data_IF_965648145394
#
_entry.id   IF_965648145394
#
_cell.length_a   1.000
_cell.length_b   1.000
_cell.length_c   1.000
_cell.angle_alpha   90.00
_cell.angle_beta   90.00
_cell.angle_gamma   90.00
#
_symmetry.space_group_name_H-M   'P 1'
#
loop_
_entity.id
_entity.type
_entity.pdbx_description
1 polymer ?
#
# COMPACT_ATOMS: atom_id res chain seq x y z
N UNK A 1 22.36 -22.56 51.37
CA UNK A 1 21.42 -23.32 50.75
C UNK A 1 21.01 -21.95 50.07
N UNK A 2 20.81 -20.86 50.55
CA UNK A 2 20.51 -19.62 49.59
C UNK A 2 20.86 -19.49 48.39
N UNK A 3 22.26 -19.64 47.99
CA UNK A 3 22.89 -19.24 47.03
C UNK A 3 22.89 -20.14 45.37
N UNK A 4 22.06 -21.26 46.00
CA UNK A 4 21.68 -22.30 44.61
C UNK A 4 20.64 -22.16 44.33
N UNK A 5 19.71 -21.51 44.79
CA UNK A 5 17.64 -21.43 44.78
C UNK A 5 17.88 -20.09 43.97
N UNK A 6 19.02 -19.18 44.51
CA UNK A 6 18.76 -17.66 43.17
C UNK A 6 19.63 -18.08 41.63
N UNK A 7 20.42 -18.81 41.43
CA UNK A 7 21.46 -18.95 40.45
C UNK A 7 19.91 -20.12 39.70
N UNK A 8 19.21 -21.14 40.00
CA UNK A 8 18.29 -21.61 39.20
C UNK A 8 17.02 -20.98 38.97
N UNK A 9 16.71 -19.98 39.40
CA UNK A 9 15.71 -19.14 38.91
C UNK A 9 16.13 -18.11 38.04
N UNK A 10 17.46 -17.74 37.98
CA UNK A 10 18.33 -16.87 37.33
C UNK A 10 18.83 -17.80 35.73
N UNK A 11 18.69 -18.64 36.22
CA UNK A 11 19.26 -19.18 34.48
C UNK A 11 17.85 -20.04 34.01
N UNK A 12 16.70 -20.72 34.60
CA UNK A 12 15.26 -20.39 34.57
C UNK A 12 14.56 -19.80 33.50
N UNK A 13 14.74 -18.70 34.12
CA UNK A 13 14.06 -17.37 33.76
C UNK A 13 14.82 -16.93 32.56
N UNK A 14 16.11 -16.96 32.14
CA UNK A 14 17.13 -16.79 31.10
C UNK A 14 16.34 -17.70 29.56
N UNK A 15 16.52 -18.89 30.24
CA UNK A 15 15.92 -19.74 29.56
C UNK A 15 14.68 -20.41 28.68
N UNK A 16 13.81 -19.45 29.95
CA UNK A 16 12.57 -19.13 29.43
C UNK A 16 12.42 -18.27 28.08
N UNK A 17 13.49 -17.39 28.63
CA UNK A 17 13.41 -16.04 27.38
C UNK A 17 13.75 -16.26 26.00
N UNK A 18 15.11 -17.34 26.18
CA UNK A 18 15.55 -17.58 25.01
C UNK A 18 14.97 -18.40 24.35
N UNK A 19 14.02 -19.40 25.01
CA UNK A 19 13.53 -20.24 24.28
C UNK A 19 11.54 -19.29 23.61
N UNK A 20 11.10 -18.65 24.38
CA UNK A 20 10.44 -17.35 24.15
C UNK A 20 10.97 -16.74 22.66
N UNK A 21 11.77 -16.37 23.00
CA UNK A 21 12.79 -15.13 21.83
C UNK A 21 13.23 -16.60 20.33
N UNK A 22 13.31 -17.57 20.48
CA UNK A 22 13.44 -18.74 19.52
C UNK A 22 12.28 -18.83 19.00
N UNK A 23 11.39 -19.43 19.64
CA UNK A 23 9.59 -19.54 19.16
C UNK A 23 9.33 -18.09 18.58
N UNK A 24 9.29 -17.06 18.53
CA UNK A 24 8.99 -15.82 17.98
C UNK A 24 9.47 -15.85 16.67
N UNK A 25 11.18 -15.80 17.22
CA UNK A 25 12.15 -15.73 16.00
C UNK A 25 11.18 -16.85 14.85
N UNK A 26 10.99 -17.99 15.05
CA UNK A 26 10.49 -18.95 14.04
C UNK A 26 9.71 -18.75 13.34
N UNK A 27 8.51 -18.49 14.11
CA UNK A 27 7.04 -17.88 14.13
C UNK A 27 7.07 -16.86 12.62
N UNK A 28 7.67 -16.06 13.21
CA UNK A 28 8.80 -14.75 12.25
C UNK A 28 9.01 -15.05 11.00
N UNK A 29 10.09 -15.83 11.18
CA UNK A 29 10.50 -16.39 9.98
C UNK A 29 9.67 -17.36 9.02
N UNK A 30 8.81 -18.28 9.81
CA UNK A 30 7.86 -18.85 9.14
C UNK A 30 6.92 -18.37 8.14
N UNK A 31 6.23 -17.23 9.03
CA UNK A 31 5.16 -16.11 8.29
C UNK A 31 6.27 -15.26 6.77
N UNK A 32 6.70 -15.29 7.27
CA UNK A 32 7.97 -13.90 6.44
C UNK A 32 8.31 -15.40 4.88
N UNK A 33 8.44 -16.48 5.31
CA UNK A 33 9.23 -17.54 4.12
C UNK A 33 7.74 -17.49 3.35
N UNK A 34 6.49 -18.22 4.52
CA UNK A 34 5.56 -18.65 3.23
C UNK A 34 4.69 -16.93 2.96
N UNK A 35 5.00 -16.14 3.18
CA UNK A 35 4.49 -14.51 2.39
C UNK A 35 5.18 -14.27 1.39
N UNK A 36 6.22 -14.64 1.75
CA UNK A 36 7.79 -14.26 0.46
C UNK A 36 7.72 -15.56 -0.16
N UNK A 37 7.03 -16.53 0.08
CA UNK A 37 7.00 -17.74 -1.31
C UNK A 37 6.81 -17.88 -2.82
N UNK A 38 7.80 -18.06 -3.63
CA UNK A 38 8.11 -18.12 -5.01
C UNK A 38 6.37 -18.53 -5.53
N UNK A 39 5.88 -17.21 -6.24
CA UNK A 39 4.39 -17.91 -7.06
C UNK A 39 3.58 -17.90 -5.80
N UNK A 40 3.40 -16.97 -4.23
CA UNK A 40 2.52 -17.24 -3.87
C UNK A 40 1.48 -15.69 -4.66
N UNK A 41 0.57 -15.86 -4.67
CA UNK A 41 -0.82 -15.12 -4.68
C UNK A 41 -0.59 -13.67 -3.96
N UNK A 42 -0.71 -12.60 -4.31
CA UNK A 42 -0.92 -11.19 -3.50
C UNK A 42 -1.94 -11.10 -2.64
N UNK A 43 -2.50 -12.41 -2.38
CA UNK A 43 -3.49 -12.43 -2.09
C UNK A 43 -4.35 -13.49 -1.48
N UNK A 44 -4.92 -13.88 -0.19
CA UNK A 44 -5.32 -15.29 0.13
C UNK A 44 -6.43 -15.83 -0.65
N UNK A 45 -7.34 -14.64 -0.22
CA UNK A 45 -9.18 -15.56 -0.61
C UNK A 45 -9.21 -14.00 -1.51
N UNK A 46 -10.39 -14.32 -2.33
CA UNK A 46 -11.30 -13.61 -3.22
C UNK A 46 -12.99 -13.61 -3.08
N UNK A 47 -13.27 -12.29 -2.54
CA UNK A 47 -14.90 -12.59 -2.33
C UNK A 47 -15.59 -11.78 -3.63
N UNK A 48 -15.50 -13.06 -4.33
CA UNK A 48 -16.45 -11.74 -5.88
C UNK A 48 -18.17 -12.98 -5.74
N UNK A 49 -18.90 -11.84 -6.63
CA UNK A 49 -19.91 -12.31 -6.92
C UNK A 49 -20.32 -14.02 -7.99
N UNK A 50 -19.08 -13.60 -8.85
CA UNK A 50 -18.95 -14.64 -9.69
C UNK A 50 -17.60 -14.75 -10.52
N UNK A 51 -16.98 -15.45 -10.94
CA UNK A 51 -15.96 -16.17 -11.39
C UNK A 51 -15.42 -15.34 -12.46
N UNK A 52 -16.20 -14.54 -13.36
CA UNK A 52 -15.57 -13.23 -13.96
C UNK A 52 -15.17 -12.38 -13.40
N UNK A 53 -16.27 -11.84 -12.20
CA UNK A 53 -15.52 -10.76 -11.40
C UNK A 53 -14.45 -11.07 -10.59
N UNK A 54 -14.46 -13.03 -10.00
CA UNK A 54 -13.21 -12.59 -9.20
C UNK A 54 -11.93 -12.79 -10.01
N UNK A 55 -11.96 -13.17 -11.63
CA UNK A 55 -10.57 -12.92 -12.25
C UNK A 55 -10.57 -11.86 -12.58
N UNK A 56 -11.21 -10.99 -12.43
CA UNK A 56 -10.68 -9.35 -12.92
C UNK A 56 -10.33 -8.99 -11.72
N UNK A 57 -10.83 -9.39 -10.70
CA UNK A 57 -10.18 -8.99 -8.99
C UNK A 57 -8.27 -8.93 -8.97
N UNK A 58 -8.35 -10.92 -9.68
CA UNK A 58 -7.69 -11.37 -9.26
C UNK A 58 -6.13 -10.25 -10.71
N UNK A 59 -6.51 -10.00 -11.72
CA UNK A 59 -5.56 -9.48 -12.46
C UNK A 59 -5.52 -8.43 -12.05
N UNK A 60 -6.45 -7.12 -11.21
CA UNK A 60 -5.91 -6.06 -10.90
C UNK A 60 -4.73 -6.39 -9.69
N UNK A 61 -5.39 -7.10 -9.07
CA UNK A 61 -4.40 -6.87 -7.76
C UNK A 61 -3.06 -7.77 -8.38
N UNK A 62 -3.02 -8.72 -8.91
CA UNK A 62 -1.73 -9.44 -9.49
C UNK A 62 -0.78 -8.07 -10.60
N UNK A 63 -1.54 -7.09 -11.30
CA UNK A 63 -0.80 -5.88 -12.10
C UNK A 63 -0.09 -4.82 -10.54
N UNK A 64 -1.45 -4.96 -10.02
CA UNK A 64 -1.29 -3.89 -9.02
C UNK A 64 0.46 -4.02 -8.22
N UNK A 65 0.69 -5.14 -7.81
CA UNK A 65 1.60 -6.06 -6.42
C UNK A 65 2.52 -5.69 -7.45
N UNK A 66 2.58 -6.01 -8.94
CA UNK A 66 3.87 -6.60 -9.93
C UNK A 66 4.28 -4.65 -10.66
N UNK A 67 3.79 -3.86 -10.27
CA UNK A 67 3.66 -2.72 -10.78
C UNK A 67 4.86 -2.61 -9.08
N UNK A 68 4.15 -2.63 -7.55
CA UNK A 68 5.05 -2.06 -6.58
C UNK A 68 6.34 -2.49 -6.91
N UNK A 69 6.23 -4.02 -6.79
CA UNK A 69 7.55 -4.57 -6.38
C UNK A 69 8.68 -4.29 -7.69
N UNK A 70 8.09 -3.59 -8.61
CA UNK A 70 9.17 -3.30 -9.95
C UNK A 70 10.44 -2.27 -9.60
N UNK A 71 11.53 -2.21 -10.31
CA UNK A 71 12.56 -1.70 -10.55
C UNK A 71 12.14 -0.32 -10.92
N UNK A 72 11.51 -0.29 -11.40
CA UNK A 72 10.43 0.93 -12.35
C UNK A 72 9.93 1.65 -10.95
N UNK A 73 9.17 0.86 -10.57
CA UNK A 73 8.32 1.71 -9.45
C UNK A 73 9.19 2.41 -8.28
N UNK A 74 10.29 1.48 -7.42
CA UNK A 74 11.80 2.19 -6.93
C UNK A 74 11.82 3.48 -7.57
N UNK A 75 12.55 3.06 -8.78
CA UNK A 75 12.95 4.61 -9.40
C UNK A 75 12.43 5.70 -9.16
N UNK A 76 11.16 5.34 -9.92
CA UNK A 76 10.29 6.45 -9.99
C UNK A 76 9.84 7.25 -8.88
N UNK A 77 9.62 6.30 -7.26
CA UNK A 77 9.75 7.00 -6.20
C UNK A 77 10.30 7.58 -5.64
N UNK A 78 12.14 6.86 -6.16
CA UNK A 78 13.36 8.07 -6.02
C UNK A 78 13.57 9.05 -6.40
N UNK A 79 13.07 9.13 -7.58
CA UNK A 79 12.98 10.33 -8.41
C UNK A 79 12.26 11.64 -7.60
N UNK A 80 11.85 11.00 -6.59
CA UNK A 80 10.94 12.73 -5.65
C UNK A 80 11.23 12.76 -4.84
N UNK A 81 12.46 12.44 -4.15
CA UNK A 81 13.39 13.01 -3.24
C UNK A 81 13.31 14.18 -2.56
N UNK A 82 13.25 14.96 -3.79
CA UNK A 82 13.77 16.67 -3.67
C UNK A 82 12.50 17.16 -3.37
N UNK A 83 11.37 16.82 -4.26
CA UNK A 83 9.98 16.83 -3.96
C UNK A 83 9.34 16.90 -2.98
N UNK A 84 9.55 15.94 -2.16
CA UNK A 84 8.69 15.14 -0.91
C UNK A 84 10.12 14.71 0.18
N UNK A 85 10.65 16.11 0.74
CA UNK A 85 11.85 16.28 1.57
C UNK A 85 11.60 15.59 2.75
N UNK A 86 9.79 15.18 3.30
CA UNK A 86 9.21 14.57 4.30
C UNK A 86 7.87 14.26 3.83
N UNK A 87 7.06 12.39 3.99
CA UNK A 87 6.13 12.09 3.64
C UNK A 87 5.89 11.87 4.72
N UNK A 88 4.10 11.71 5.23
CA UNK A 88 3.70 10.96 6.32
C UNK A 88 3.28 9.74 5.93
N UNK A 89 4.02 8.42 6.99
CA UNK A 89 4.41 7.45 6.93
C UNK A 89 2.63 6.77 7.73
N UNK A 90 2.91 7.00 8.67
CA UNK A 90 1.92 7.13 9.99
C UNK A 90 2.02 8.12 11.58
N UNK A 91 1.31 7.42 12.15
CA UNK A 91 1.66 8.57 13.58
C UNK A 91 3.20 8.65 14.26
N UNK A 92 3.46 7.40 14.69
CA UNK A 92 5.10 7.34 14.67
C UNK A 92 6.42 7.37 13.61
N UNK A 93 5.73 7.90 12.55
CA UNK A 93 7.19 8.15 11.62
C UNK A 93 6.19 8.98 10.28
N UNK A 94 6.24 10.43 10.84
CA UNK A 94 5.24 11.81 10.16
C UNK A 94 6.48 11.80 8.98
N UNK A 95 7.65 12.18 9.30
CA UNK A 95 8.87 12.85 8.73
C UNK A 95 9.48 11.59 7.62
N UNK A 96 8.76 10.92 7.01
CA UNK A 96 9.71 9.94 6.61
C UNK A 96 9.88 10.03 5.30
N UNK A 97 11.45 10.12 4.84
CA UNK A 97 11.93 10.19 3.40
C UNK A 97 11.57 9.38 2.43
N UNK A 98 11.67 9.76 1.32
CA UNK A 98 10.86 8.92 0.02
C UNK A 98 12.00 7.92 -0.60
N UNK A 99 13.35 8.08 0.22
CA UNK A 99 14.07 6.24 0.39
C UNK A 99 13.56 5.80 1.51
N UNK A 100 13.06 6.35 2.38
CA UNK A 100 12.87 4.97 3.40
C UNK A 100 11.06 4.47 2.98
N UNK A 101 10.27 4.96 1.96
CA UNK A 101 9.20 4.64 1.80
C UNK A 101 9.55 3.65 0.78
N UNK A 102 10.73 4.21 0.01
CA UNK A 102 10.71 2.95 -0.67
C UNK A 102 11.17 1.90 -0.76
N UNK A 103 12.17 1.86 0.39
CA UNK A 103 12.90 0.21 1.05
C UNK A 103 11.48 -0.55 2.09
N UNK A 104 11.08 0.11 2.56
CA UNK A 104 9.92 -0.04 3.18
C UNK A 104 8.73 -1.03 2.05
N UNK A 105 8.39 -0.08 0.99
CA UNK A 105 7.78 -1.00 -0.22
C UNK A 105 8.07 -2.58 -0.87
N UNK A 106 9.65 -2.32 -1.08
CA UNK A 106 10.34 -3.28 -0.78
C UNK A 106 10.83 -3.93 0.05
N UNK A 107 10.16 -4.08 1.27
CA UNK A 107 10.51 -4.86 2.13
C UNK A 107 11.90 -5.52 2.58
N UNK A 108 12.21 -4.50 2.49
CA UNK A 108 13.66 -4.54 3.13
C UNK A 108 14.22 -4.51 4.48
N UNK A 109 13.03 -3.78 5.22
CA UNK A 109 13.24 -3.60 5.92
C UNK A 109 13.03 -5.37 7.21
N UNK A 110 13.53 -5.21 8.17
CA UNK A 110 13.57 -6.66 8.91
C UNK A 110 12.35 -7.26 9.23
N UNK A 111 11.88 -8.34 9.10
CA UNK A 111 10.48 -8.73 9.66
C UNK A 111 9.21 -7.88 8.08
N UNK A 112 9.89 -6.86 7.37
CA UNK A 112 8.59 -6.76 6.47
C UNK A 112 7.84 -7.80 5.58
N UNK A 113 6.97 -7.19 5.07
CA UNK A 113 6.26 -8.44 4.62
C UNK A 113 5.01 -7.54 4.30
N UNK A 114 4.28 -7.88 2.69
CA UNK A 114 2.82 -7.70 2.94
C UNK A 114 1.69 -8.91 3.61
N UNK A 115 0.93 -8.26 4.26
CA UNK A 115 0.05 -9.49 4.95
C UNK A 115 -0.81 -9.99 4.30
N UNK A 116 -0.99 -11.38 4.34
CA UNK A 116 -1.91 -11.94 3.65
C UNK A 116 -3.30 -11.47 3.71
N UNK A 117 -3.75 -11.35 2.40
CA UNK A 117 -5.19 -10.35 2.69
C UNK A 117 -6.28 -10.97 1.61
N UNK A 118 -7.61 -10.81 2.61
CA UNK A 118 -8.74 -11.46 2.35
C UNK A 118 -9.43 -10.24 1.36
N UNK A 119 -9.68 -10.49 -0.06
CA UNK A 119 -10.06 -9.11 -0.37
C UNK A 119 -11.74 -9.44 -1.16
N UNK A 120 -12.23 -8.45 -0.87
CA UNK A 120 -14.15 -8.33 -1.35
C UNK A 120 -14.20 -7.89 -1.94
N UNK A 121 -15.08 -7.93 -3.38
CA UNK A 121 -15.76 -6.80 -3.83
C UNK A 121 -17.23 -6.22 -2.74
N UNK A 122 -17.11 -4.93 -2.62
CA UNK A 122 -18.05 -4.35 -2.28
C UNK A 122 -19.09 -3.24 -3.68
N UNK A 123 -20.41 -3.25 -3.70
CA UNK A 123 -21.06 -2.05 -3.83
C UNK A 123 -20.78 -0.87 -3.59
N UNK A 124 -21.10 0.30 -4.49
CA UNK A 124 -20.09 1.27 -4.43
C UNK A 124 -21.07 2.89 -3.13
N UNK A 125 -21.89 1.74 -2.11
CA UNK A 125 -22.92 2.46 -1.23
C UNK A 125 -22.23 3.08 -0.40
N UNK A 126 -21.03 2.37 0.16
CA UNK A 126 -19.63 2.75 1.27
C UNK A 126 -19.00 3.28 0.52
N UNK A 127 -17.82 3.45 1.26
CA UNK A 127 -16.45 3.94 1.32
C UNK A 127 -16.05 3.62 0.00
N UNK A 128 -15.48 4.17 -0.61
CA UNK A 128 -15.01 3.56 -2.37
C UNK A 128 -13.99 2.53 -2.02
N UNK A 129 -13.38 2.23 -0.79
CA UNK A 129 -12.52 1.64 -0.36
C UNK A 129 -12.30 1.61 1.11
N UNK A 130 -11.59 0.45 1.53
CA UNK A 130 -11.57 0.50 2.95
C UNK A 130 -10.54 -0.82 3.25
N UNK A 131 -9.32 -0.71 3.83
CA UNK A 131 -8.60 -1.83 4.02
C UNK A 131 -9.00 -2.00 5.85
N UNK A 132 -9.12 -3.28 5.90
CA UNK A 132 -8.64 -3.93 7.33
C UNK A 132 -7.64 -3.48 7.95
N UNK A 133 -7.33 -2.51 8.02
CA UNK A 133 -6.13 -2.25 8.51
C UNK A 133 -6.46 -0.79 9.72
N UNK A 134 -7.34 -0.12 9.32
CA UNK A 134 -7.70 0.84 9.97
C UNK A 134 -7.85 0.93 11.57
N UNK A 135 -8.53 -0.51 12.03
CA UNK A 135 -9.25 -0.93 13.35
C UNK A 135 -8.34 -1.79 13.82
N UNK A 136 -8.13 -1.89 15.15
CA UNK A 136 -7.14 -2.58 15.98
C UNK A 136 -7.54 -4.10 15.92
N UNK A 137 -7.28 -4.75 14.88
CA UNK A 137 -7.58 -6.10 14.44
C UNK A 137 -6.06 -6.50 14.85
N UNK A 138 -5.44 -7.27 15.69
CA UNK A 138 -4.59 -7.73 15.83
C UNK A 138 -4.85 -9.77 15.45
N UNK A 139 -3.50 -9.08 14.52
CA UNK A 139 -3.89 -11.21 13.42
C UNK A 139 -2.69 -10.91 12.28
N UNK A 140 -2.62 -11.84 11.43
CA UNK A 140 -1.58 -12.29 10.85
C UNK A 140 -2.14 -11.62 9.15
N UNK A 141 -3.55 -11.34 9.34
CA UNK A 141 -4.45 -11.18 7.98
C UNK A 141 -4.81 -9.68 8.15
N UNK A 142 -4.96 -9.41 6.22
CA UNK A 142 -5.47 -8.15 6.10
C UNK A 142 -6.49 -8.40 5.48
N UNK A 143 -7.54 -7.31 5.32
CA UNK A 143 -8.83 -7.24 4.57
C UNK A 143 -8.81 -6.36 3.34
N UNK A 144 -9.30 -6.31 2.30
CA UNK A 144 -8.82 -5.48 1.32
C UNK A 144 -10.33 -5.20 0.75
N UNK A 145 -11.25 -4.07 0.74
CA UNK A 145 -12.25 -4.03 0.01
C UNK A 145 -11.76 -3.07 -1.23
N UNK A 146 -12.48 -3.92 -2.20
CA UNK A 146 -12.52 -3.28 -3.82
C UNK A 146 -13.95 -2.71 -4.10
N UNK A 147 -14.21 -1.68 -4.41
CA UNK A 147 -15.74 -1.17 -5.23
C UNK A 147 -15.54 -1.76 -6.24
N UNK A 148 -17.18 -1.75 -6.91
CA UNK A 148 -17.43 -2.66 -8.33
C UNK A 148 -16.78 -1.45 -9.46
N UNK A 149 -17.08 -0.13 -9.21
CA UNK A 149 -16.68 1.04 -9.99
C UNK A 149 -15.22 0.78 -10.02
N UNK A 150 -14.23 0.67 -9.57
CA UNK A 150 -12.85 -0.31 -9.39
C UNK A 150 -12.54 -0.90 -10.66
N UNK A 151 -12.98 -2.00 -10.40
CA UNK A 151 -13.39 -3.46 -10.97
C UNK A 151 -14.06 -2.96 -12.62
N UNK A 152 -14.94 -2.01 -12.41
CA UNK A 152 -15.82 -1.46 -13.81
C UNK A 152 -14.38 -0.68 -14.96
N UNK A 153 -14.43 0.32 -13.73
CA UNK A 153 -12.70 1.08 -14.57
C UNK A 153 -11.43 -0.05 -15.33
N UNK A 154 -11.34 -0.73 -14.54
CA UNK A 154 -9.89 -1.82 -14.95
C UNK A 154 -10.56 -2.49 -16.35
N UNK A 155 -11.89 -2.98 -16.20
CA UNK A 155 -12.39 -4.00 -17.71
C UNK A 155 -12.26 -3.06 -18.76
N UNK A 156 -12.39 -1.55 -18.68
CA UNK A 156 -12.67 -0.36 -19.51
C UNK A 156 -10.86 -0.60 -20.63
N UNK A 157 -11.32 -0.18 -22.20
CA UNK A 157 -10.26 -0.75 -23.10
C UNK A 157 -9.47 0.67 -22.72
N UNK A 158 -9.85 1.77 -21.82
CA UNK A 158 -9.13 2.88 -21.89
C UNK A 158 -8.01 2.83 -21.32
N UNK A 159 -6.35 2.85 -21.33
CA UNK A 159 -5.24 2.65 -20.40
C UNK A 159 -5.67 3.74 -19.22
N UNK A 160 -6.10 4.73 -19.23
CA UNK A 160 -6.30 6.15 -18.11
C UNK A 160 -7.09 5.06 -17.51
N UNK A 161 -8.04 4.50 -17.46
CA UNK A 161 -9.37 4.39 -16.51
C UNK A 161 -8.70 3.00 -16.07
N UNK A 162 -7.96 1.84 -16.29
CA UNK A 162 -7.27 0.84 -16.04
C UNK A 162 -6.27 1.42 -14.87
N UNK A 163 -5.89 2.46 -15.08
CA UNK A 163 -4.23 3.13 -14.29
C UNK A 163 -4.49 3.39 -12.85
N UNK A 164 -6.36 3.97 -13.21
CA UNK A 164 -7.12 4.93 -11.61
C UNK A 164 -6.82 3.77 -11.01
N UNK A 165 -7.55 2.19 -11.54
CA UNK A 165 -7.88 1.08 -10.49
C UNK A 165 -6.68 0.30 -10.62
N UNK A 166 -5.28 0.73 -10.82
CA UNK A 166 -3.77 0.23 -10.36
C UNK A 166 -3.62 0.87 -9.16
N UNK A 167 -3.98 2.30 -9.59
CA UNK A 167 -3.50 3.27 -7.95
C UNK A 167 -4.17 2.95 -6.84
N UNK A 168 -5.65 2.76 -7.16
CA UNK A 168 -6.41 2.32 -6.07
C UNK A 168 -5.93 0.33 -5.45
N UNK A 169 -5.63 0.05 -6.20
CA UNK A 169 -5.15 -1.41 -5.62
C UNK A 169 -3.90 -1.43 -4.79
N UNK A 170 -2.73 -0.23 -5.50
CA UNK A 170 -1.66 -0.43 -4.94
C UNK A 170 -1.46 0.56 -3.78
N UNK A 171 -2.30 1.82 -3.83
CA UNK A 171 -2.88 2.42 -2.15
C UNK A 171 -3.08 1.42 -1.05
N UNK A 172 -4.47 0.05 -1.68
CA UNK A 172 -4.39 -0.94 -0.29
C UNK A 172 -3.59 -1.54 0.12
N UNK A 173 -3.05 -1.79 -0.82
CA UNK A 173 -1.81 -2.79 -1.13
C UNK A 173 -0.92 -2.20 0.22
N UNK A 174 -0.65 -0.53 -0.16
CA UNK A 174 0.48 -0.28 1.21
C UNK A 174 -0.17 0.02 2.79
N UNK A 175 -1.66 -0.48 2.74
CA UNK A 175 -2.03 -1.13 3.63
C UNK A 175 -1.97 -2.54 4.05
N UNK A 176 -1.46 -3.18 3.32
CA UNK A 176 -0.88 -4.26 3.75
C UNK A 176 0.35 -4.52 4.12
N UNK A 177 1.04 -3.73 3.94
CA UNK A 177 2.63 -3.79 4.50
C UNK A 177 2.48 -3.78 5.78
N UNK A 178 3.20 -4.37 6.63
CA UNK A 178 3.68 -4.82 7.81
C UNK A 178 5.14 -4.78 8.35
N UNK A 179 5.26 -3.52 9.21
CA UNK A 179 6.79 -3.71 9.59
C UNK A 179 7.42 -4.65 10.68
N UNK A 180 6.05 -5.38 11.75
CA UNK A 180 6.89 -6.67 12.39
C UNK A 180 6.16 -7.78 11.95
N UNK A 181 7.10 -8.83 12.14
CA UNK A 181 6.59 -10.11 11.60
C UNK A 181 6.01 -10.94 12.63
N UNK A 182 5.29 -10.79 13.43
CA UNK A 182 4.20 -11.25 14.34
C UNK A 182 3.05 -10.50 14.59
N UNK A 183 3.34 -9.52 14.39
CA UNK A 183 1.91 -8.49 14.32
C UNK A 183 1.56 -7.68 13.52
N UNK A 184 -0.36 -6.85 13.90
CA UNK A 184 -0.41 -6.19 12.95
C UNK A 184 -0.11 -4.78 13.25
N UNK A 185 0.89 -4.51 12.22
CA UNK A 185 1.55 -2.57 12.60
C UNK A 185 1.92 -2.58 11.22
N UNK A 186 0.76 -1.21 11.15
CA UNK A 186 0.97 -0.94 9.76
C UNK A 186 1.81 -0.13 9.31
N UNK A 187 2.33 -0.51 8.60
CA UNK A 187 3.81 0.67 7.76
C UNK A 187 3.13 2.03 7.25
N UNK A 188 1.91 1.99 6.88
CA UNK A 188 1.51 3.15 6.03
C UNK A 188 -0.04 3.23 6.15
N UNK A 189 -0.49 4.48 7.10
CA UNK A 189 -1.91 4.70 7.57
C UNK A 189 -2.62 5.58 6.29
N UNK A 190 -3.25 5.81 6.86
CA UNK A 190 -4.26 7.15 5.90
C UNK A 190 -5.19 7.53 7.01
N UNK A 191 -6.34 8.46 6.43
CA UNK A 191 -7.79 8.78 7.00
C UNK A 191 -8.89 7.74 6.90
N UNK A 192 -9.46 7.47 8.23
CA UNK A 192 -10.92 6.61 8.09
C UNK A 192 -11.65 7.34 7.56
N UNK A 193 -12.34 6.37 6.95
CA UNK A 193 -14.02 7.33 5.96
C UNK A 193 -14.78 7.85 7.15
N UNK A 194 -14.97 9.57 6.71
CA UNK A 194 -15.66 10.25 7.75
C UNK A 194 -14.76 11.10 7.83
N UNK A 195 -13.15 10.85 8.44
CA UNK A 195 -12.45 12.37 9.06
C UNK A 195 -12.44 12.96 7.93
N UNK A 196 -11.90 14.35 8.25
CA UNK A 196 -11.96 15.63 7.24
C UNK A 196 -10.51 15.45 7.37
N UNK A 197 -9.13 14.99 8.33
CA UNK A 197 -8.19 14.92 8.16
C UNK A 197 -7.16 14.27 9.14
N UNK A 198 -5.60 14.25 9.03
CA UNK A 198 -5.39 13.32 9.84
C UNK A 198 -4.60 14.02 11.15
N UNK A 199 -5.02 13.92 12.65
CA UNK A 199 -5.00 14.47 13.79
C UNK A 199 -3.74 14.57 14.09
N UNK A 200 -3.22 15.58 14.44
CA UNK A 200 -1.68 16.14 15.23
C UNK A 200 -0.54 16.10 13.79
N UNK A 201 -1.01 15.95 12.85
CA UNK A 201 0.13 16.31 11.19
C UNK A 201 1.00 17.30 11.53
N UNK A 202 2.56 16.58 11.50
CA UNK A 202 3.23 17.77 11.53
C UNK A 202 3.29 18.71 10.28
N UNK A 203 3.36 18.17 9.66
CA UNK A 203 3.47 18.61 7.88
C UNK A 203 2.39 18.50 7.53
N UNK A 204 1.10 19.20 6.82
CA UNK A 204 -0.12 19.13 6.59
C UNK A 204 0.14 19.30 4.59
N UNK A 205 0.74 19.50 4.53
CA UNK A 205 0.91 20.00 3.02
C UNK A 205 1.68 18.52 2.12
N UNK A 206 2.15 17.94 3.22
CA UNK A 206 3.16 17.01 2.52
C UNK A 206 2.63 15.51 2.13
N UNK A 207 2.58 14.67 1.56
CA UNK A 207 2.03 13.49 1.07
C UNK A 207 2.20 13.07 1.81
N UNK A 208 0.81 11.67 1.66
CA UNK A 208 0.52 10.62 2.77
C UNK A 208 1.09 9.09 1.99
N UNK A 209 1.90 8.33 2.81
CA UNK A 209 2.91 7.80 2.13
C UNK A 209 1.71 6.60 0.59
N UNK A 210 0.78 5.74 1.40
CA UNK A 210 -0.18 5.43 0.59
C UNK A 210 -1.01 6.27 -0.83
N UNK A 211 -1.31 7.30 -0.48
CA UNK A 211 -1.71 8.19 -1.62
C UNK A 211 -0.50 8.34 -2.51
N UNK A 212 0.58 8.64 -2.08
CA UNK A 212 1.65 8.90 -3.11
C UNK A 212 1.91 7.29 -3.51
N UNK A 213 2.29 6.46 -2.88
CA UNK A 213 2.13 5.11 -3.32
C UNK A 213 1.46 4.69 -4.66
N UNK A 214 -0.02 5.10 -4.30
CA UNK A 214 -0.88 4.85 -5.11
C UNK A 214 -0.66 5.78 -6.42
N UNK A 215 -0.36 7.08 -6.67
CA UNK A 215 -0.13 7.68 -7.66
C UNK A 215 1.02 7.17 -8.43
N UNK A 216 2.47 6.72 -7.75
CA UNK A 216 3.45 6.45 -8.43
C UNK A 216 2.98 5.29 -8.81
N UNK A 217 2.45 4.33 -8.23
CA UNK A 217 2.22 3.17 -8.82
C UNK A 217 1.53 3.32 -10.50
N UNK A 218 0.34 4.23 -10.18
CA UNK A 218 -0.40 4.98 -11.65
C UNK A 218 0.27 5.08 -12.66
N UNK A 219 1.22 6.20 -12.30
CA UNK A 219 1.86 6.79 -13.39
C UNK A 219 3.38 6.10 -13.86
N UNK A 220 4.03 5.29 -13.05
CA UNK A 220 4.90 4.01 -13.13
C UNK A 220 4.11 2.81 -14.27
N UNK A 221 2.18 2.36 -13.94
CA UNK A 221 1.52 1.58 -14.90
C UNK A 221 1.78 2.33 -16.61
N UNK A 222 1.33 3.42 -16.12
CA UNK A 222 1.28 3.48 -17.33
C UNK A 222 2.32 4.42 -18.17
N UNK A 223 3.88 4.29 -17.79
CA UNK A 223 4.93 4.23 -18.10
C UNK A 223 5.18 2.38 -18.80
N UNK A 224 5.11 2.30 -18.28
CA UNK A 224 5.43 0.13 -18.64
C UNK A 224 4.43 0.03 -19.80
N UNK A 225 2.96 0.91 -19.81
CA UNK A 225 2.04 0.58 -20.89
C UNK A 225 2.71 1.35 -22.16
N UNK A 226 3.24 2.32 -22.11
CA UNK A 226 3.95 2.90 -23.41
C UNK A 226 3.51 4.62 -23.15
N UNK A 227 2.15 4.54 -22.42
CA UNK A 227 1.66 5.99 -22.25
C UNK A 227 2.64 6.99 -22.30
N UNK A 228 2.97 6.89 -21.37
CA UNK A 228 3.69 7.97 -20.93
C UNK A 228 5.36 7.74 -20.96
N UNK A 229 6.33 8.64 -21.06
CA UNK A 229 7.96 8.38 -21.01
C UNK A 229 8.27 8.19 -19.30
N UNK A 230 9.59 7.93 -19.21
CA UNK A 230 9.91 7.74 -17.64
C UNK A 230 10.24 9.27 -17.21
N UNK A 231 10.61 9.90 -18.17
CA UNK A 231 11.26 11.34 -17.45
C UNK A 231 9.74 11.84 -17.43
N UNK A 232 8.73 11.73 -17.71
CA UNK A 232 7.26 12.11 -17.87
C UNK A 232 6.91 11.90 -16.61
N UNK A 233 6.69 10.65 -15.44
CA UNK A 233 6.38 10.40 -14.74
C UNK A 233 6.31 11.50 -13.76
N UNK A 234 7.20 12.46 -13.01
CA UNK A 234 6.81 13.37 -12.05
C UNK A 234 5.55 14.13 -11.75
N UNK A 235 5.57 14.37 -13.57
CA UNK A 235 4.48 15.83 -14.25
C UNK A 235 3.31 14.47 -14.16
N UNK A 236 2.93 13.51 -14.90
CA UNK A 236 1.94 12.37 -14.07
C UNK A 236 1.52 12.61 -12.45
N UNK A 237 2.08 12.32 -11.76
CA UNK A 237 1.78 12.74 -10.26
C UNK A 237 1.25 13.83 -10.06
N UNK A 238 1.69 14.91 -10.80
CA UNK A 238 1.19 16.11 -10.25
C UNK A 238 -0.41 16.15 -10.72
N UNK A 239 -0.52 15.60 -11.75
CA UNK A 239 -1.68 15.44 -12.30
C UNK A 239 -2.71 14.76 -11.57
N UNK A 240 -2.43 13.50 -11.22
CA UNK A 240 -3.29 12.56 -10.04
C UNK A 240 -3.05 13.35 -8.76
N UNK A 241 -2.20 13.59 -8.12
CA UNK A 241 -2.15 14.43 -7.11
C UNK A 241 -1.60 12.93 -5.93
N UNK A 242 -0.75 13.60 -4.83
CA UNK A 242 -0.63 12.49 -3.51
C UNK A 242 -1.03 12.97 -2.41
N UNK A 243 -1.97 13.91 -2.21
CA UNK A 243 -2.85 13.89 -1.08
C UNK A 243 -4.14 12.96 -0.48
N UNK A 244 -4.89 12.99 -1.90
CA UNK A 244 -5.98 11.93 -1.60
C UNK A 244 -6.14 11.44 -2.89
N UNK A 245 -6.75 9.85 -3.13
CA UNK A 245 -6.81 9.82 -4.64
C UNK A 245 -8.42 10.71 -5.14
N UNK A 246 -7.94 11.23 -6.42
CA UNK A 246 -9.02 11.93 -6.99
C UNK A 246 -9.55 11.10 -8.53
N UNK A 247 -10.50 10.45 -8.50
CA UNK A 247 -11.50 9.48 -9.20
C UNK A 247 -11.93 10.31 -10.07
N UNK A 248 -12.10 11.46 -9.90
CA UNK A 248 -13.33 12.27 -11.15
C UNK A 248 -11.82 12.85 -12.02
N UNK A 249 -10.41 12.61 -11.90
CA UNK A 249 -9.85 12.95 -12.97
C UNK A 249 -9.71 12.25 -14.09
N UNK A 250 -9.58 10.65 -13.45
CA UNK A 250 -9.51 9.77 -14.47
C UNK A 250 -10.65 9.69 -15.66
N UNK A 251 -11.53 10.03 -15.95
CA UNK A 251 -12.20 10.03 -17.14
C UNK A 251 -11.54 10.68 -17.80
N UNK A 252 -11.02 12.19 -17.30
CA UNK A 252 -10.61 13.45 -18.23
C UNK A 252 -9.74 13.45 -19.26
N UNK A 253 -8.82 12.11 -19.06
CA UNK A 253 -8.41 11.67 -20.00
C UNK A 253 -8.00 11.07 -21.13
N UNK A 254 -9.03 10.20 -21.78
CA UNK A 254 -9.74 9.26 -22.36
C UNK A 254 -9.18 9.49 -23.56
N UNK A 255 -9.68 8.70 -24.69
CA UNK A 255 -8.73 8.64 -26.46
C UNK A 255 -7.66 9.25 -26.85
N UNK A 256 -6.42 8.83 -25.72
CA UNK A 256 -5.29 9.28 -25.92
C UNK A 256 -4.48 10.82 -25.60
N UNK A 257 -6.11 11.94 -24.76
CA UNK A 257 -5.61 12.87 -24.29
C UNK A 257 -4.11 12.96 -23.85
N UNK A 258 -3.41 14.07 -23.56
CA UNK A 258 -2.00 14.06 -22.76
C UNK A 258 -2.26 14.12 -21.75
N UNK A 259 -1.65 13.46 -20.56
CA UNK A 259 -1.45 13.05 -19.54
C UNK A 259 -0.72 14.51 -19.01
N UNK A 260 -1.35 16.18 -18.62
CA UNK A 260 -0.43 16.89 -18.55
C UNK A 260 -1.17 18.23 -17.87
N UNK A 261 -0.54 18.62 -16.56
CA UNK A 261 -1.62 19.95 -16.09
C UNK A 261 -2.15 20.71 -17.22
N UNK A 262 -3.54 21.18 -17.08
CA UNK A 262 -3.95 21.66 -17.86
C UNK A 262 -5.67 22.42 -17.30
N UNK A 263 -5.82 23.58 -18.25
CA UNK A 263 -7.49 24.26 -17.25
C UNK A 263 -8.64 23.06 -17.73
N UNK A 264 -9.10 23.45 -16.86
CA UNK A 264 -10.36 22.61 -17.09
C UNK A 264 -10.72 21.20 -16.11
N UNK A 265 -9.16 20.81 -15.49
CA UNK A 265 -8.99 19.34 -14.95
C UNK A 265 -10.29 19.42 -13.42
N UNK A 266 -10.49 18.41 -13.76
CA UNK A 266 -11.12 18.64 -11.63
C UNK A 266 -10.58 19.14 -10.75
N UNK A 267 -10.83 20.11 -9.71
CA UNK A 267 -9.84 20.07 -9.00
C UNK A 267 -8.69 19.30 -8.32
N UNK A 268 -7.63 19.46 -7.79
CA UNK A 268 -7.24 18.37 -6.99
C UNK A 268 -8.10 17.76 -5.53
N UNK A 269 -7.43 16.82 -5.32
CA UNK A 269 -7.91 16.45 -3.66
C UNK A 269 -7.84 17.74 -2.71
N UNK A 270 -8.45 18.10 -1.82
CA UNK A 270 -8.14 18.60 -1.12
C UNK A 270 -6.68 18.19 0.37
N UNK A 271 -5.73 18.86 0.77
CA UNK A 271 -5.26 17.88 1.89
C UNK A 271 -5.94 17.32 3.03
N UNK A 272 -5.50 16.20 3.37
CA UNK A 272 -6.29 15.40 4.59
C UNK A 272 -5.03 15.66 6.08
#
# INVERSE_FOLDING_TARGET
MAERERSALWSSGVWATLAAVGMVAWIAWGNRMEDTAPGRAPYDSLHAADDAEATRLARLLEQAHAVLVSDDFRRNLLVLEDRYPVVYARPSEQDATIARVADIVALKPFGARFAPAQVAVVNDGGPILAAAGEGAVTGRYSDMLIGRRVLAAFAQPDIVAQSCAINVAAHEYAHTIVLTPMGYGLAFTDTRAGDRGIANRRHPESPVASYLIGAVAQCTWLQQQGRIRSGEVPACIDVFGVRAFNWDRCPQFGGGAPITPRAGLAPPAPPL
#
